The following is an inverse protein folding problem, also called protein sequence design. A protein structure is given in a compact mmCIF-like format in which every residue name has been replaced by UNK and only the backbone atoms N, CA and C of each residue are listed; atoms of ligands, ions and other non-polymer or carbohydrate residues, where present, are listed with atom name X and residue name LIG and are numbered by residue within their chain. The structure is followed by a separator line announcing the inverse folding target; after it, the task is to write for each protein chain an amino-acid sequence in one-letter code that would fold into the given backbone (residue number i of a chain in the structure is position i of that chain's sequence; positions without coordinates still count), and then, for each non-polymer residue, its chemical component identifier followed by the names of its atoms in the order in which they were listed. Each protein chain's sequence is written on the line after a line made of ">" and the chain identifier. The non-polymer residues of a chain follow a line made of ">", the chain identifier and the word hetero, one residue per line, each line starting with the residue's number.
data_IF_665483901783
#
_entry.id   IF_665483901783
#
_cell.length_a   1.000
_cell.length_b   1.000
_cell.length_c   1.000
_cell.angle_alpha   90.00
_cell.angle_beta   90.00
_cell.angle_gamma   90.00
#
_symmetry.space_group_name_H-M   'P 1'
#
loop_
_entity.id
_entity.type
_entity.pdbx_description
1 polymer ?
#
# COMPACT_ATOMS: atom_id res chain seq x y z
N UNK A 1 -4.83 16.41 28.14
CA UNK A 1 -4.95 16.10 26.68
C UNK A 1 -4.39 16.09 25.61
N UNK A 2 -4.08 14.95 25.42
CA UNK A 2 -3.24 14.92 23.99
C UNK A 2 -3.98 14.95 22.70
N UNK A 3 -3.58 15.80 21.99
CA UNK A 3 -4.54 15.83 20.40
C UNK A 3 -3.84 14.27 19.65
N UNK A 4 -4.27 13.80 18.90
CA UNK A 4 -3.92 12.69 18.70
C UNK A 4 -3.36 13.03 17.53
N UNK A 5 -2.24 12.33 16.61
CA UNK A 5 -1.05 13.00 15.72
C UNK A 5 -1.30 11.82 14.79
N UNK A 6 -1.16 12.14 13.54
CA UNK A 6 -0.94 11.29 12.13
C UNK A 6 -2.11 11.41 11.35
N UNK A 7 -2.13 10.65 9.84
CA UNK A 7 -2.58 10.78 8.67
C UNK A 7 -4.34 10.51 8.99
N UNK A 8 -4.41 9.32 9.65
CA UNK A 8 -5.12 9.31 10.15
C UNK A 8 -6.37 9.77 11.12
N UNK A 9 -5.81 10.38 11.99
CA UNK A 9 -6.29 11.44 12.95
C UNK A 9 -6.73 13.18 12.30
N UNK A 10 -5.76 13.01 11.41
CA UNK A 10 -5.95 14.42 10.78
C UNK A 10 -7.38 14.30 9.47
N UNK A 11 -7.14 13.07 9.03
CA UNK A 11 -8.80 13.01 8.04
C UNK A 11 -10.14 12.73 8.99
N UNK A 12 -9.80 12.16 10.38
CA UNK A 12 -11.11 12.02 10.77
C UNK A 12 -11.03 13.42 11.64
N UNK A 13 -10.13 14.36 11.70
CA UNK A 13 -11.04 15.87 12.25
C UNK A 13 -11.19 16.39 10.81
N UNK A 14 -10.69 15.90 10.07
CA UNK A 14 -11.09 16.79 8.86
C UNK A 14 -12.51 16.47 8.04
N UNK A 15 -13.15 15.09 8.72
CA UNK A 15 -14.39 14.38 8.30
C UNK A 15 -15.52 16.55 8.32
N UNK A 16 -15.55 16.62 9.41
CA UNK A 16 -16.31 18.04 9.60
C UNK A 16 -16.57 18.77 8.25
N UNK A 17 -15.55 18.62 7.43
CA UNK A 17 -15.55 19.65 6.10
C UNK A 17 -16.48 18.98 4.75
N UNK A 18 -16.44 17.82 5.15
CA UNK A 18 -17.22 16.75 3.67
C UNK A 18 -18.35 17.08 4.68
N UNK A 19 -19.03 16.83 5.97
CA UNK A 19 -20.37 16.80 6.89
C UNK A 19 -19.94 17.05 7.81
N UNK A 20 -20.81 18.24 8.27
CA UNK A 20 -20.60 19.31 9.38
C UNK A 20 -21.23 18.35 10.43
N UNK A 21 -21.91 17.20 10.37
CA UNK A 21 -22.48 15.94 11.23
C UNK A 21 -21.47 15.47 11.61
N UNK A 22 -20.68 15.50 11.29
CA UNK A 22 -19.32 14.93 11.37
C UNK A 22 -18.10 15.03 12.43
N UNK A 23 -18.85 15.67 13.42
CA UNK A 23 -18.06 16.23 14.48
C UNK A 23 -17.66 15.75 15.53
N UNK A 24 -16.31 14.79 15.52
CA UNK A 24 -15.96 14.24 16.47
C UNK A 24 -15.09 15.01 17.43
N UNK A 25 -15.44 14.29 19.31
CA UNK A 25 -14.44 14.47 20.27
C UNK A 25 -12.91 14.08 19.94
N UNK A 26 -11.85 14.84 20.59
CA UNK A 26 -10.27 14.25 20.76
C UNK A 26 -10.51 12.95 21.10
N UNK A 27 -11.38 12.24 21.82
CA UNK A 27 -11.79 10.72 22.59
C UNK A 27 -11.90 9.68 21.52
N UNK A 28 -13.02 10.14 20.53
CA UNK A 28 -13.64 9.78 19.43
C UNK A 28 -12.32 9.37 18.29
N UNK A 29 -11.89 10.35 17.98
CA UNK A 29 -10.66 9.79 16.86
C UNK A 29 -9.40 9.44 17.46
N UNK A 30 -9.25 9.40 19.04
CA UNK A 30 -8.21 8.32 19.26
C UNK A 30 -8.62 6.94 19.33
N UNK A 31 -10.03 6.99 19.39
CA UNK A 31 -10.47 5.24 19.62
C UNK A 31 -10.25 5.17 17.87
N UNK A 32 -10.77 6.02 17.03
CA UNK A 32 -11.61 5.66 15.58
C UNK A 32 -9.83 5.63 14.49
N UNK A 33 -8.74 5.84 14.91
CA UNK A 33 -7.54 6.12 14.41
C UNK A 33 -7.00 4.82 13.66
N UNK A 34 -6.81 4.09 15.21
CA UNK A 34 -6.19 2.76 14.72
C UNK A 34 -6.92 2.20 13.87
N UNK A 35 -8.31 2.07 13.70
CA UNK A 35 -9.05 1.39 12.22
C UNK A 35 -8.98 2.32 11.32
N UNK A 36 -8.88 3.70 11.04
CA UNK A 36 -8.32 4.28 9.90
C UNK A 36 -6.92 3.54 9.09
N UNK A 37 -6.09 3.59 10.31
CA UNK A 37 -4.68 2.97 9.97
C UNK A 37 -4.73 1.62 9.46
N UNK A 38 -5.71 0.83 9.53
CA UNK A 38 -5.56 -0.51 9.14
C UNK A 38 -6.46 -0.52 7.36
N UNK A 39 -7.08 0.70 7.33
CA UNK A 39 -7.15 0.92 6.14
C UNK A 39 -6.39 0.97 5.35
N UNK A 40 -5.50 2.36 5.89
CA UNK A 40 -4.21 2.40 4.57
C UNK A 40 -2.75 1.68 5.16
N UNK A 41 -3.16 0.86 6.23
CA UNK A 41 -2.21 -0.56 5.70
C UNK A 41 -2.33 -1.18 4.17
N UNK A 42 -3.78 -1.74 3.93
CA UNK A 42 -4.25 -2.56 2.83
C UNK A 42 -4.81 -1.30 1.85
N UNK A 43 -3.72 -0.04 1.86
CA UNK A 43 -3.80 0.45 0.51
C UNK A 43 -5.03 1.31 0.44
N UNK A 44 -5.55 1.85 1.25
CA UNK A 44 -6.83 2.61 0.46
C UNK A 44 -6.25 4.19 0.82
N UNK A 45 -6.78 4.48 -0.07
CA UNK A 45 -6.24 6.09 -0.42
C UNK A 45 -7.33 6.85 0.37
N UNK A 46 -6.65 7.97 1.28
CA UNK A 46 -7.27 8.68 2.04
C UNK A 46 -8.73 9.33 1.59
N UNK A 47 -9.10 9.57 -0.17
CA UNK A 47 -9.92 10.07 0.10
C UNK A 47 -10.96 8.99 -0.57
N UNK A 48 -10.57 7.75 -0.20
CA UNK A 48 -11.59 6.58 -0.41
C UNK A 48 -11.91 6.67 0.85
N UNK A 49 -11.05 6.53 1.57
CA UNK A 49 -11.77 6.40 2.89
C UNK A 49 -12.84 7.26 3.80
N UNK A 50 -12.66 8.20 3.38
CA UNK A 50 -13.54 9.40 3.27
C UNK A 50 -14.69 9.45 2.76
N UNK A 51 -15.11 8.87 1.30
CA UNK A 51 -16.07 8.83 0.61
C UNK A 51 -16.83 7.41 1.31
N UNK A 52 -16.39 6.54 1.53
CA UNK A 52 -16.96 5.48 2.45
C UNK A 52 -17.26 5.64 3.51
N UNK A 53 -16.76 6.50 4.43
CA UNK A 53 -17.40 7.11 5.66
C UNK A 53 -18.33 7.96 5.49
N UNK A 54 -18.63 9.00 4.79
CA UNK A 54 -19.73 9.77 4.30
C UNK A 54 -20.70 9.43 3.25
N UNK A 55 -20.45 7.97 2.56
CA UNK A 55 -21.43 7.67 1.92
C UNK A 55 -22.71 7.54 2.17
N UNK A 56 -24.23 7.73 1.85
CA UNK A 56 -25.29 7.55 2.76
C UNK A 56 -25.32 7.79 3.97
N UNK A 57 -25.09 8.71 4.47
CA UNK A 57 -25.13 9.08 5.79
C UNK A 57 -26.82 9.26 6.25
N UNK A 58 -27.44 8.35 7.27
CA UNK A 58 -28.27 8.68 7.21
C UNK A 58 -29.05 10.39 7.76
N UNK A 59 -30.34 10.50 7.38
CA UNK A 59 -30.75 11.69 7.62
C UNK A 59 -30.59 12.54 8.98
N UNK A 60 -30.77 11.58 10.36
CA UNK A 60 -30.99 11.79 11.58
C UNK A 60 -29.55 10.92 12.35
N UNK A 61 -28.06 11.16 12.53
CA UNK A 61 -27.14 11.30 13.00
C UNK A 61 -27.07 11.24 14.49
N UNK A 62 -27.51 10.05 15.31
CA UNK A 62 -27.42 10.64 16.69
C UNK A 62 -26.18 9.78 17.10
N UNK A 63 -25.06 8.77 16.54
CA UNK A 63 -23.83 8.37 16.94
C UNK A 63 -23.00 8.39 15.94
N UNK A 64 -22.39 9.42 15.66
CA UNK A 64 -21.80 9.21 14.00
C UNK A 64 -20.19 8.79 14.71
N UNK A 65 -19.46 8.85 16.10
CA UNK A 65 -18.50 7.67 15.84
C UNK A 65 -18.79 6.25 16.14
N UNK A 66 -19.64 5.85 16.75
CA UNK A 66 -20.09 4.40 16.37
C UNK A 66 -20.32 4.15 14.88
N UNK A 67 -21.65 5.16 13.89
CA UNK A 67 -21.35 4.89 12.89
C UNK A 67 -20.22 4.36 11.82
N UNK A 68 -19.15 5.21 12.38
CA UNK A 68 -17.70 5.11 11.66
C UNK A 68 -17.46 3.91 11.87
N UNK A 69 -16.93 3.49 13.51
CA UNK A 69 -16.43 2.65 13.71
C UNK A 69 -17.11 1.28 13.39
N UNK A 70 -18.09 1.05 12.92
CA UNK A 70 -19.21 -0.02 12.21
C UNK A 70 -18.75 -0.27 11.01
N UNK A 71 -18.95 0.94 10.07
CA UNK A 71 -18.15 1.41 8.73
C UNK A 71 -16.77 0.95 8.70
N UNK A 72 -15.72 1.08 9.50
CA UNK A 72 -14.04 0.63 9.51
C UNK A 72 -14.28 -0.64 9.85
N UNK A 73 -14.69 -1.24 10.63
CA UNK A 73 -14.69 -2.43 10.48
C UNK A 73 -15.48 -3.45 9.88
N UNK A 74 -16.77 -3.15 9.49
CA UNK A 74 -17.21 -3.80 8.42
C UNK A 74 -16.59 -4.01 6.90
N UNK A 75 -16.42 -2.67 6.37
CA UNK A 75 -15.99 -2.71 4.84
C UNK A 75 -14.47 -2.27 5.30
N UNK A 76 -13.83 -2.49 5.43
CA UNK A 76 -12.31 -2.94 5.64
C UNK A 76 -12.00 -3.52 4.91
N UNK A 77 -10.88 -3.32 3.79
CA UNK A 77 -10.79 -3.64 2.25
C UNK A 77 -10.12 -4.92 2.53
N UNK A 78 -10.18 -6.16 1.49
CA UNK A 78 -9.34 -7.71 1.62
C UNK A 78 -7.87 -6.84 1.50
N UNK A 79 -6.98 -7.34 2.19
CA UNK A 79 -5.75 -7.73 2.41
C UNK A 79 -5.14 -7.28 0.45
N UNK A 80 -4.08 -6.52 0.29
CA UNK A 80 -3.75 -6.57 -1.02
C UNK A 80 -2.90 -7.78 -0.78
N UNK A 81 -2.61 -8.63 -1.91
CA UNK A 81 -2.09 -10.23 -2.01
C UNK A 81 -0.83 -8.86 -2.02
N UNK A 82 0.73 -9.55 -1.64
CA UNK A 82 1.98 -9.52 -1.70
C UNK A 82 2.10 -9.26 -3.42
N UNK A 83 2.35 -8.01 -4.18
CA UNK A 83 3.01 -8.27 -5.18
C UNK A 83 3.95 -8.58 -5.07
N UNK A 84 4.90 -10.16 -5.68
CA UNK A 84 6.29 -10.74 -5.74
C UNK A 84 6.92 -9.59 -6.13
N UNK A 85 7.88 -8.82 -4.82
CA UNK A 85 8.36 -7.67 -5.39
C UNK A 85 9.55 -8.36 -6.74
N UNK A 86 9.13 -7.53 -7.90
CA UNK A 86 9.80 -7.97 -9.18
C UNK A 86 11.35 -8.47 -8.35
N UNK A 87 11.93 -9.36 -8.86
CA UNK A 87 12.99 -10.02 -8.64
C UNK A 87 14.28 -9.22 -8.53
N UNK A 88 15.15 -8.53 -8.14
CA UNK A 88 16.19 -7.68 -8.52
C UNK A 88 17.16 -7.66 -9.69
N UNK A 89 16.78 -7.30 -10.74
CA UNK A 89 18.01 -7.40 -12.06
C UNK A 89 18.93 -8.26 -11.46
N UNK A 90 19.23 -9.45 -12.28
CA UNK A 90 20.45 -10.06 -11.86
C UNK A 90 21.85 -8.94 -12.10
N UNK A 91 22.78 -9.31 -11.75
CA UNK A 91 23.78 -8.63 -11.34
C UNK A 91 24.33 -8.60 -12.88
N UNK A 92 24.93 -7.29 -13.40
CA UNK A 92 26.48 -7.51 -14.58
C UNK A 92 27.10 -8.03 -14.36
N UNK A 93 27.51 -9.30 -15.10
CA UNK A 93 28.68 -9.70 -14.92
C UNK A 93 29.38 -9.50 -16.97
N UNK A 94 30.98 -9.76 -16.84
CA UNK A 94 31.28 -10.10 -17.63
C UNK A 94 31.92 -11.25 -18.04
N UNK A 95 31.61 -11.82 -19.97
CA UNK A 95 32.02 -12.92 -20.04
C UNK A 95 33.38 -13.54 -19.62
N UNK A 96 33.29 -14.89 -18.98
CA UNK A 96 34.65 -15.40 -18.62
C UNK A 96 35.64 -15.69 -19.86
N UNK A 97 34.86 -15.54 -20.91
CA UNK A 97 35.70 -16.51 -22.48
C UNK A 97 36.03 -15.50 -23.42
N UNK A 98 35.10 -14.14 -23.25
CA UNK A 98 35.28 -13.08 -24.25
C UNK A 98 36.15 -11.74 -23.84
N UNK A 99 35.49 -11.71 -22.41
CA UNK A 99 35.93 -10.41 -21.55
C UNK A 99 35.06 -9.06 -22.10
N UNK A 100 34.36 -8.98 -23.07
CA UNK A 100 33.83 -8.07 -23.86
C UNK A 100 32.97 -7.59 -23.73
N UNK A 101 31.97 -8.66 -23.19
CA UNK A 101 30.46 -8.76 -23.37
C UNK A 101 30.34 -8.49 -22.00
N UNK A 102 29.41 -7.02 -21.68
CA UNK A 102 28.65 -7.10 -20.34
C UNK A 102 27.48 -7.83 -20.61
N UNK A 103 26.42 -9.05 -19.62
CA UNK A 103 25.28 -9.57 -19.41
C UNK A 103 24.68 -9.45 -17.91
N UNK A 104 23.79 -9.49 -17.87
CA UNK A 104 22.82 -10.04 -16.74
C UNK A 104 22.82 -11.75 -16.62
N UNK A 105 23.35 -12.02 -15.40
CA UNK A 105 22.99 -13.53 -14.77
C UNK A 105 23.40 -13.62 -13.27
N UNK A 106 23.06 -14.08 -12.59
CA UNK A 106 22.76 -14.78 -11.08
C UNK A 106 24.09 -15.06 -10.70
N UNK A 107 24.91 -15.64 -11.90
CA UNK A 107 26.36 -15.97 -11.52
C UNK A 107 27.58 -15.47 -12.71
N UNK A 108 29.03 -15.24 -12.44
CA UNK A 108 30.11 -15.36 -13.47
C UNK A 108 29.63 -16.21 -14.78
N UNK A 109 29.74 -16.38 -15.60
CA UNK A 109 29.65 -17.42 -16.48
C UNK A 109 29.81 -17.19 -18.27
N UNK A 110 29.89 -17.38 -19.05
CA UNK A 110 29.94 -17.48 -20.63
C UNK A 110 28.46 -16.05 -20.93
N UNK A 111 28.83 -15.40 -22.07
CA UNK A 111 28.06 -14.60 -22.63
C UNK A 111 27.17 -15.70 -23.52
N UNK A 112 26.15 -15.23 -23.63
CA UNK A 112 24.93 -15.61 -24.47
C UNK A 112 25.73 -16.78 -26.00
N UNK A 113 26.42 -15.64 -26.54
CA UNK A 113 27.36 -15.48 -28.06
C UNK A 113 28.19 -17.01 -27.57
N UNK A 114 29.10 -16.62 -26.83
CA UNK A 114 30.23 -17.75 -26.24
C UNK A 114 29.49 -19.40 -26.09
N UNK A 115 28.55 -19.02 -25.67
CA UNK A 115 27.58 -20.16 -24.93
C UNK A 115 26.77 -21.17 -26.55
N UNK A 116 26.25 -20.37 -27.54
CA UNK A 116 25.99 -20.49 -28.88
C UNK A 116 27.29 -21.36 -29.57
N UNK A 117 28.16 -20.63 -29.55
CA UNK A 117 29.74 -20.70 -30.06
C UNK A 117 30.30 -21.97 -29.63
N UNK A 118 30.02 -22.58 -28.71
CA UNK A 118 30.59 -23.69 -28.31
C UNK A 118 29.63 -24.52 -28.25
N UNK A 119 28.31 -24.89 -28.26
CA UNK A 119 27.48 -25.53 -28.59
C UNK A 119 27.58 -26.04 -30.00
N UNK A 120 27.78 -25.29 -31.24
CA UNK A 120 28.50 -25.31 -32.66
C UNK A 120 29.44 -26.34 -32.53
N UNK A 121 30.30 -25.91 -31.74
CA UNK A 121 31.71 -26.49 -31.90
C UNK A 121 31.55 -28.12 -31.09
N UNK A 122 30.60 -28.16 -30.40
CA UNK A 122 30.48 -29.35 -30.10
C UNK A 122 29.85 -30.73 -31.11
N UNK A 123 28.86 -30.05 -32.17
CA UNK A 123 28.04 -30.17 -32.99
C UNK A 123 28.87 -31.07 -34.04
#
# INVERSE_FOLDING_TARGET
>A
MRIPRGQAADLLAGLRLADPRLLLSVRDIQRLAPAVDAWFARGAAPEAVVRTLTAALPAVLKYPAGLLAHRLATLLPPPVPDRPRAAAPHPIQFCVTCDETAFRAPEPGECPDCVALARERAA
#
